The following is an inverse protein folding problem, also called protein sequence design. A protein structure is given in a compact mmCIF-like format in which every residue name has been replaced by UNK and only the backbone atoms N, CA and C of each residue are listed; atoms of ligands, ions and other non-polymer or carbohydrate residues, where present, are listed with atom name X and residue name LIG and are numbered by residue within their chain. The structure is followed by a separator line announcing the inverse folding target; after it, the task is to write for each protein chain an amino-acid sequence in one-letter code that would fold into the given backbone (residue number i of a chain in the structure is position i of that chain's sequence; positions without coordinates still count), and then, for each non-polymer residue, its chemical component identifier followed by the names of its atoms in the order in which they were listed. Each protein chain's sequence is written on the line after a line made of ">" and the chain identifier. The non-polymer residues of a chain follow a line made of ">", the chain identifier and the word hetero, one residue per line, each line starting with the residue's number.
data_IF_038571472031
#
_entry.id   IF_038571472031
#
_cell.length_a   1.000
_cell.length_b   1.000
_cell.length_c   1.000
_cell.angle_alpha   90.00
_cell.angle_beta   90.00
_cell.angle_gamma   90.00
#
_symmetry.space_group_name_H-M   'P 1'
#
loop_
_entity.id
_entity.type
_entity.pdbx_description
1 polymer ?
#
# COMPACT_ATOMS: atom_id res chain seq x y z
N UNK A 1 -14.96 23.20 -34.69
CA UNK A 1 -14.06 23.01 -33.88
C UNK A 1 -14.03 21.59 -33.29
N UNK A 2 -13.03 21.01 -33.15
CA UNK A 2 -12.45 19.78 -32.74
C UNK A 2 -12.75 20.17 -30.99
N UNK A 3 -13.28 18.64 -30.77
CA UNK A 3 -13.30 18.67 -28.90
C UNK A 3 -11.85 18.10 -28.56
N UNK A 4 -11.40 18.74 -27.53
CA UNK A 4 -10.45 19.04 -26.44
C UNK A 4 -10.58 18.23 -25.47
N UNK A 5 -9.84 17.00 -25.59
CA UNK A 5 -9.90 16.01 -24.37
C UNK A 5 -8.69 15.93 -23.44
N UNK A 6 -8.90 16.44 -22.44
CA UNK A 6 -8.02 15.98 -21.07
C UNK A 6 -7.87 14.40 -20.08
N UNK A 7 -7.06 13.99 -20.61
CA UNK A 7 -7.12 12.65 -20.10
C UNK A 7 -6.27 12.29 -18.66
N UNK A 8 -6.49 12.02 -17.70
CA UNK A 8 -5.73 12.17 -16.76
C UNK A 8 -5.45 10.35 -16.55
N UNK A 9 -4.06 10.01 -16.24
CA UNK A 9 -3.49 8.91 -16.12
C UNK A 9 -2.80 8.16 -14.93
N UNK A 10 -3.32 7.42 -14.61
CA UNK A 10 -2.45 6.60 -13.45
C UNK A 10 -2.32 4.86 -14.04
N UNK A 11 -1.03 4.91 -13.39
CA UNK A 11 -0.21 3.66 -13.80
C UNK A 11 1.15 3.03 -12.82
N UNK A 12 0.22 1.85 -12.57
CA UNK A 12 0.71 1.40 -10.92
C UNK A 12 0.18 -0.12 -10.87
N UNK A 13 1.74 -1.53 -11.18
CA UNK A 13 1.75 -2.63 -11.69
C UNK A 13 0.18 -3.48 -11.51
N UNK A 14 -0.33 -3.40 -13.25
CA UNK A 14 -1.39 -4.04 -13.65
C UNK A 14 -2.65 -3.48 -13.30
N UNK A 15 -2.75 -2.19 -13.21
CA UNK A 15 -4.00 -1.19 -12.62
C UNK A 15 -3.52 -0.13 -14.03
N UNK A 16 -4.48 0.00 -14.93
CA UNK A 16 -4.32 1.34 -16.06
C UNK A 16 -5.72 1.95 -15.68
N UNK A 17 -5.71 3.12 -15.03
CA UNK A 17 -6.97 3.92 -14.78
C UNK A 17 -7.05 5.34 -15.27
N UNK A 18 -7.66 5.70 -16.22
CA UNK A 18 -8.45 6.92 -16.58
C UNK A 18 -9.06 7.43 -15.91
N UNK A 19 -8.93 9.29 -16.17
CA UNK A 19 -10.26 9.97 -15.95
C UNK A 19 -10.37 10.49 -17.26
N UNK A 20 -11.31 10.82 -17.79
CA UNK A 20 -11.32 11.84 -19.42
C UNK A 20 -13.01 12.93 -18.95
N UNK A 21 -12.26 13.89 -19.49
CA UNK A 21 -13.27 15.05 -19.83
C UNK A 21 -12.76 15.76 -20.94
N UNK A 22 -13.76 16.40 -21.63
CA UNK A 22 -13.63 16.69 -23.02
C UNK A 22 -14.26 18.23 -23.09
N UNK A 23 -14.14 19.11 -23.66
CA UNK A 23 -14.81 20.57 -24.25
C UNK A 23 -14.05 21.01 -25.24
N UNK A 24 -14.81 22.19 -26.01
CA UNK A 24 -15.01 22.64 -26.86
C UNK A 24 -14.17 23.95 -26.52
N UNK A 25 -13.66 24.46 -25.44
CA UNK A 25 -13.45 25.30 -24.42
C UNK A 25 -12.09 25.40 -23.74
N UNK A 26 -11.34 25.80 -24.37
CA UNK A 26 -10.20 25.57 -23.52
C UNK A 26 -9.50 25.89 -21.97
N UNK A 27 -10.78 27.11 -21.51
CA UNK A 27 -10.48 27.38 -20.36
C UNK A 27 -11.31 26.26 -19.64
N UNK A 28 -11.75 25.36 -20.19
CA UNK A 28 -12.58 24.58 -19.28
C UNK A 28 -11.71 23.55 -19.14
N UNK A 29 -11.00 23.61 -20.17
CA UNK A 29 -10.15 21.92 -20.00
C UNK A 29 -8.97 22.40 -18.80
N UNK A 30 -8.43 23.92 -18.58
CA UNK A 30 -7.59 24.09 -18.04
C UNK A 30 -8.32 24.14 -16.59
N UNK A 31 -9.75 24.79 -15.88
CA UNK A 31 -9.97 25.01 -15.14
C UNK A 31 -10.26 23.04 -14.34
N UNK A 32 -11.11 22.70 -14.96
CA UNK A 32 -10.80 21.12 -14.88
C UNK A 32 -9.37 20.00 -14.28
N UNK A 33 -8.10 20.75 -15.54
CA UNK A 33 -7.33 20.23 -15.05
C UNK A 33 -6.75 20.52 -13.36
N UNK A 34 -6.93 21.77 -12.76
CA UNK A 34 -6.62 22.32 -11.65
C UNK A 34 -7.47 21.77 -11.08
N UNK A 35 -8.57 21.30 -11.11
CA UNK A 35 -9.84 20.73 -10.25
C UNK A 35 -9.11 19.53 -9.92
N UNK A 36 -8.44 18.65 -11.24
CA UNK A 36 -8.12 17.03 -10.70
C UNK A 36 -6.65 17.49 -9.82
N UNK A 37 -5.49 18.13 -9.89
CA UNK A 37 -4.50 18.90 -9.15
C UNK A 37 -4.87 18.73 -7.69
N UNK A 38 -5.55 19.86 -7.72
CA UNK A 38 -6.03 20.14 -6.14
C UNK A 38 -7.06 19.06 -5.56
N UNK A 39 -7.51 17.99 -6.06
CA UNK A 39 -8.39 17.31 -5.73
C UNK A 39 -6.85 15.73 -5.09
N UNK A 40 -6.31 15.39 -5.87
CA UNK A 40 -4.85 15.02 -5.82
C UNK A 40 -4.03 15.56 -4.41
N UNK A 41 -3.15 16.80 -4.32
CA UNK A 41 -2.95 17.13 -3.28
C UNK A 41 -3.31 16.67 -2.25
N UNK A 42 -3.61 15.56 -1.68
CA UNK A 42 -3.57 15.10 -0.33
C UNK A 42 -2.22 15.24 0.93
N UNK A 43 -2.67 15.73 2.30
CA UNK A 43 -1.57 16.03 3.12
C UNK A 43 -0.67 15.20 3.07
N UNK A 44 -0.35 14.08 2.50
CA UNK A 44 0.96 13.23 2.95
C UNK A 44 1.43 12.03 2.10
N UNK A 45 0.84 12.63 0.39
CA UNK A 45 1.79 11.86 -0.69
C UNK A 45 1.32 12.40 -1.74
N UNK A 46 2.22 12.80 -2.20
CA UNK A 46 2.11 13.72 -3.53
C UNK A 46 1.75 12.68 -4.68
N UNK A 47 0.40 12.52 -5.09
CA UNK A 47 -0.40 11.64 -6.01
C UNK A 47 0.10 12.01 -7.20
N UNK A 48 0.44 11.16 -8.43
CA UNK A 48 1.74 11.66 -9.35
C UNK A 48 0.58 10.87 -10.74
N UNK A 49 0.15 11.74 -11.65
CA UNK A 49 -1.26 11.44 -12.63
C UNK A 49 -0.45 12.10 -13.82
N UNK A 50 -0.38 11.20 -15.13
CA UNK A 50 0.42 12.08 -16.33
C UNK A 50 -1.38 12.28 -17.01
N UNK A 51 -0.64 13.50 -17.67
CA UNK A 51 -1.64 14.03 -18.24
C UNK A 51 -1.27 14.29 -19.81
N UNK A 52 -3.21 13.25 -20.71
CA UNK A 52 -3.15 13.56 -21.83
C UNK A 52 -3.70 14.36 -22.65
N UNK A 53 -3.54 15.53 -23.64
CA UNK A 53 -4.40 16.42 -24.56
C UNK A 53 -4.63 15.29 -25.66
N UNK A 54 -5.92 15.61 -26.30
CA UNK A 54 -6.50 14.88 -27.52
C UNK A 54 -7.67 15.45 -28.18
N UNK A 55 -7.02 16.03 -29.22
CA UNK A 55 -8.23 16.66 -30.07
C UNK A 55 -8.83 15.61 -30.81
N UNK A 56 -10.25 15.50 -30.68
CA UNK A 56 -10.98 15.02 -31.90
C UNK A 56 -12.08 14.88 -31.88
N UNK A 57 -13.03 14.36 -33.00
CA UNK A 57 -14.01 15.03 -33.74
C UNK A 57 -15.35 14.88 -32.93
N UNK A 58 -15.63 14.19 -31.35
CA UNK A 58 -16.29 14.16 -30.97
C UNK A 58 -16.38 13.63 -29.59
N UNK A 59 -17.22 14.14 -28.51
CA UNK A 59 -16.74 14.62 -27.22
C UNK A 59 -16.72 12.90 -26.53
N UNK A 60 -16.75 11.88 -26.83
CA UNK A 60 -16.56 10.64 -26.23
C UNK A 60 -15.32 9.63 -26.01
N UNK A 61 -15.23 8.93 -24.97
CA UNK A 61 -13.86 8.36 -24.84
C UNK A 61 -14.02 7.24 -26.17
N UNK A 62 -14.58 6.87 -26.55
CA UNK A 62 -14.66 5.78 -27.68
C UNK A 62 -14.08 7.01 -28.88
N UNK A 63 -13.80 7.80 -28.98
CA UNK A 63 -13.56 8.86 -30.51
C UNK A 63 -11.87 9.00 -29.62
N UNK A 64 -11.16 9.23 -28.68
CA UNK A 64 -9.59 8.67 -28.44
C UNK A 64 -9.65 7.52 -28.37
N UNK A 65 -10.44 6.71 -27.98
CA UNK A 65 -9.81 5.31 -28.49
C UNK A 65 -9.64 4.88 -29.81
N UNK A 66 -10.62 5.41 -31.05
CA UNK A 66 -10.26 5.58 -32.25
C UNK A 66 -9.30 5.91 -32.97
N UNK A 67 -9.41 7.09 -32.44
CA UNK A 67 -8.22 8.22 -32.82
C UNK A 67 -6.42 7.32 -32.40
N UNK A 68 -6.49 7.38 -31.38
CA UNK A 68 -5.22 6.05 -30.50
C UNK A 68 -5.93 4.89 -29.81
N UNK A 69 -5.30 4.09 -30.35
CA UNK A 69 -6.04 2.53 -29.70
C UNK A 69 -4.93 2.18 -28.79
N UNK A 70 -4.26 3.01 -28.14
CA UNK A 70 -3.23 2.65 -26.87
C UNK A 70 -3.88 3.19 -25.69
N UNK A 71 -5.16 3.87 -25.57
CA UNK A 71 -6.66 4.16 -24.97
C UNK A 71 -6.86 3.31 -24.32
N UNK A 72 -7.39 1.91 -25.06
CA UNK A 72 -8.09 0.99 -24.55
C UNK A 72 -7.66 0.25 -23.74
N UNK A 73 -6.36 -0.11 -23.09
CA UNK A 73 -5.80 -0.17 -22.24
C UNK A 73 -6.16 0.35 -20.49
N UNK A 74 -7.08 1.09 -20.83
CA UNK A 74 -7.48 1.83 -19.25
C UNK A 74 -8.80 1.71 -19.20
N UNK A 75 -8.85 1.32 -17.27
CA UNK A 75 -10.35 1.36 -17.01
C UNK A 75 -10.66 3.40 -17.16
N UNK A 76 -11.75 3.49 -17.69
CA UNK A 76 -12.29 4.61 -17.43
C UNK A 76 -13.16 4.75 -15.96
N UNK A 77 -12.83 5.42 -14.84
CA UNK A 77 -13.60 6.53 -13.93
C UNK A 77 -14.44 7.30 -14.51
N UNK A 78 -15.79 7.08 -14.19
CA UNK A 78 -16.64 8.66 -14.44
C UNK A 78 -16.88 9.12 -13.65
N UNK A 79 -16.39 8.94 -12.77
CA UNK A 79 -16.58 10.38 -11.33
C UNK A 79 -15.31 11.11 -10.92
N UNK A 80 -14.27 11.98 -10.93
CA UNK A 80 -13.14 12.38 -10.61
C UNK A 80 -13.10 12.13 -9.29
N UNK A 81 -13.95 11.42 -8.14
CA UNK A 81 -13.86 11.38 -6.63
C UNK A 81 -13.03 9.94 -6.60
N UNK A 82 -14.46 8.95 -7.21
CA UNK A 82 -13.64 7.92 -7.81
C UNK A 82 -11.95 7.30 -8.24
N UNK A 83 -11.96 8.32 -9.39
CA UNK A 83 -10.67 8.48 -9.88
C UNK A 83 -9.53 8.62 -8.70
N UNK A 84 -9.92 9.80 -8.54
CA UNK A 84 -8.98 10.00 -6.76
C UNK A 84 -8.57 8.83 -6.19
N UNK A 85 -9.65 8.47 -5.49
CA UNK A 85 -9.58 7.42 -4.40
C UNK A 85 -8.90 6.19 -5.22
N UNK A 86 -9.11 5.71 -6.23
CA UNK A 86 -8.21 4.69 -6.74
C UNK A 86 -6.78 5.05 -7.12
N UNK A 87 -7.11 6.59 -7.76
CA UNK A 87 -5.13 6.69 -7.36
C UNK A 87 -4.02 6.69 -6.23
N UNK A 88 -5.23 6.83 -5.01
CA UNK A 88 -4.76 7.19 -3.79
C UNK A 88 -4.35 5.64 -3.00
N UNK A 89 -5.69 4.69 -3.15
CA UNK A 89 -5.25 3.53 -3.21
C UNK A 89 -3.87 2.84 -3.84
N UNK A 90 -4.11 3.06 -5.11
CA UNK A 90 -2.64 2.16 -5.71
C UNK A 90 -1.31 2.89 -5.63
N UNK A 91 -1.40 3.67 -5.23
CA UNK A 91 -0.21 4.31 -5.18
C UNK A 91 0.23 4.65 -3.03
N UNK A 92 -0.84 4.17 -2.42
CA UNK A 92 -0.56 3.90 -1.22
C UNK A 92 0.21 2.56 -1.18
N UNK A 93 1.13 2.70 -0.22
CA UNK A 93 2.00 1.31 0.26
C UNK A 93 0.57 0.28 1.08
N UNK A 94 1.25 -1.18 0.76
CA UNK A 94 0.25 -2.36 1.75
C UNK A 94 1.52 -3.06 2.29
N UNK A 95 0.97 -3.81 2.95
CA UNK A 95 1.56 -4.75 3.54
C UNK A 95 2.27 -6.20 2.76
N UNK A 96 1.25 -5.94 1.24
CA UNK A 96 2.20 -7.33 0.65
C UNK A 96 3.08 -6.12 -0.31
N UNK A 97 3.42 -4.96 -0.78
CA UNK A 97 4.72 -4.38 -0.72
C UNK A 97 5.80 -4.25 0.34
N UNK A 98 5.33 -3.88 1.39
CA UNK A 98 6.85 -4.21 2.31
C UNK A 98 7.21 -5.78 2.52
N UNK A 99 6.25 -6.58 2.77
CA UNK A 99 6.58 -8.09 2.66
C UNK A 99 7.18 -8.40 1.42
N UNK A 100 6.80 -8.52 0.25
CA UNK A 100 8.20 -8.66 -1.27
C UNK A 100 9.42 -8.23 -0.55
N UNK A 101 9.21 -6.55 0.01
CA UNK A 101 10.73 -5.72 0.31
C UNK A 101 11.18 -6.80 1.04
N UNK A 102 10.94 -7.36 2.36
CA UNK A 102 11.44 -7.98 3.12
C UNK A 102 11.98 -9.05 2.76
N UNK A 103 11.37 -10.16 1.97
CA UNK A 103 11.59 -11.19 1.62
C UNK A 103 12.54 -11.31 0.54
N UNK A 104 12.49 -9.92 -0.41
CA UNK A 104 13.64 -10.07 -1.41
C UNK A 104 15.18 -9.90 -0.57
N UNK A 105 15.27 -9.42 0.48
CA UNK A 105 16.06 -9.23 1.65
C UNK A 105 16.83 -9.88 2.32
N UNK A 106 15.87 -10.90 2.42
CA UNK A 106 16.25 -11.95 3.85
C UNK A 106 15.82 -13.16 3.43
N UNK A 107 15.05 -13.41 2.25
CA UNK A 107 14.65 -15.24 2.18
C UNK A 107 13.61 -15.57 3.18
N UNK A 108 13.79 -14.79 4.08
CA UNK A 108 12.76 -15.61 5.63
C UNK A 108 11.90 -16.58 5.11
N UNK A 109 11.69 -17.60 6.30
CA UNK A 109 9.95 -18.25 6.76
C UNK A 109 9.29 -17.40 6.33
N UNK A 110 8.26 -18.20 6.10
CA UNK A 110 6.33 -17.40 6.10
C UNK A 110 6.35 -16.86 7.61
N UNK A 111 6.67 -17.77 8.57
CA UNK A 111 6.46 -17.22 9.89
C UNK A 111 7.57 -15.96 10.13
N UNK A 112 9.14 -16.52 9.80
CA UNK A 112 9.69 -14.80 10.15
C UNK A 112 8.96 -13.46 9.58
N UNK A 113 8.72 -13.90 8.37
CA UNK A 113 8.64 -13.12 7.46
C UNK A 113 7.29 -12.30 8.00
N UNK A 114 5.93 -12.58 8.31
CA UNK A 114 4.83 -12.35 9.19
C UNK A 114 5.07 -11.26 10.36
N UNK A 115 6.20 -11.94 10.88
CA UNK A 115 6.74 -11.78 12.69
C UNK A 115 7.63 -10.34 12.32
N UNK A 116 8.77 -10.09 11.33
CA UNK A 116 9.27 -8.90 11.41
C UNK A 116 8.47 -7.76 10.63
N UNK A 117 7.09 -7.88 9.52
CA UNK A 117 6.54 -7.08 8.86
C UNK A 117 5.40 -6.58 10.04
N UNK A 118 4.86 -7.44 10.76
CA UNK A 118 4.14 -6.73 12.19
C UNK A 118 5.02 -6.28 13.19
N UNK A 119 6.03 -6.41 13.54
CA UNK A 119 7.04 -5.26 14.20
C UNK A 119 7.58 -4.30 13.16
N UNK A 120 7.68 -4.24 11.86
CA UNK A 120 7.75 -3.19 11.11
C UNK A 120 6.62 -1.99 11.34
N UNK A 121 5.66 -2.80 11.44
CA UNK A 121 4.08 -2.14 11.66
C UNK A 121 4.15 -1.20 12.84
N UNK A 122 4.49 -2.21 13.88
CA UNK A 122 4.02 -1.86 15.48
C UNK A 122 4.99 -0.55 16.06
N UNK A 123 6.59 -0.91 15.52
CA UNK A 123 7.26 -0.15 15.81
C UNK A 123 7.52 1.45 14.65
N UNK A 124 6.42 1.30 13.49
CA UNK A 124 6.13 2.34 13.03
C UNK A 124 5.23 3.54 14.10
N UNK A 125 4.36 2.73 14.38
CA UNK A 125 2.89 3.07 14.46
C UNK A 125 3.11 3.36 16.02
N UNK A 126 3.57 2.97 16.58
CA UNK A 126 3.77 3.72 17.97
C UNK A 126 5.18 5.05 18.10
N UNK A 127 6.07 4.89 17.52
CA UNK A 127 6.90 5.99 17.31
C UNK A 127 5.90 7.01 16.86
N UNK A 128 5.42 7.20 15.64
CA UNK A 128 4.86 7.91 14.78
C UNK A 128 3.90 8.91 14.92
N UNK A 129 2.70 7.87 15.64
CA UNK A 129 1.28 8.02 15.70
C UNK A 129 0.43 7.35 14.58
N UNK A 130 0.78 7.48 13.85
CA UNK A 130 0.18 6.59 12.16
C UNK A 130 0.40 5.65 11.87
N UNK A 131 0.09 4.70 10.72
CA UNK A 131 -0.09 3.64 9.92
C UNK A 131 1.41 3.84 9.40
N UNK A 132 2.02 3.24 8.69
CA UNK A 132 2.78 3.40 7.89
C UNK A 132 2.71 2.89 6.46
N UNK A 133 1.77 1.56 6.16
CA UNK A 133 1.44 1.14 5.13
C UNK A 133 -0.38 0.46 5.49
N UNK A 134 -1.02 0.25 4.55
CA UNK A 134 -2.29 -0.45 4.73
C UNK A 134 -2.15 -1.72 5.13
N UNK A 135 -2.32 -2.46 6.27
CA UNK A 135 -2.56 -3.83 6.55
C UNK A 135 -3.19 -3.91 7.73
N UNK A 136 -4.00 -5.24 7.62
CA UNK A 136 -4.47 -6.24 8.61
C UNK A 136 -4.18 -7.48 9.28
N UNK A 137 -3.60 -7.06 10.08
CA UNK A 137 -3.08 -7.83 11.25
C UNK A 137 -4.29 -8.57 12.19
N UNK A 138 -4.52 -10.13 12.30
CA UNK A 138 -5.25 -11.22 12.88
C UNK A 138 -4.23 -11.97 13.75
N UNK A 139 -5.24 -12.12 14.85
CA UNK A 139 -4.00 -13.01 15.95
C UNK A 139 -4.37 -14.77 15.63
N UNK A 140 -3.23 -15.12 14.81
CA UNK A 140 -3.34 -16.67 14.65
C UNK A 140 -2.85 -17.55 15.54
N UNK A 141 -2.75 -18.51 15.56
CA UNK A 141 -2.51 -19.68 16.54
C UNK A 141 -0.49 -19.16 17.11
N UNK A 142 0.27 -18.89 15.89
CA UNK A 142 1.42 -18.78 16.08
C UNK A 142 2.03 -16.98 16.04
N UNK A 143 0.56 -16.02 16.18
CA UNK A 143 0.58 -15.41 15.81
C UNK A 143 0.44 -14.00 15.10
N UNK A 144 0.59 -12.69 15.49
CA UNK A 144 0.08 -11.99 14.41
C UNK A 144 0.56 -12.27 12.63
N UNK A 145 -1.02 -12.32 12.13
CA UNK A 145 -0.69 -12.29 10.79
C UNK A 145 -1.39 -11.39 9.67
N UNK A 146 -0.74 -10.97 8.93
CA UNK A 146 -1.52 -10.12 7.86
C UNK A 146 -2.37 -11.21 6.60
N UNK A 147 -3.48 -11.25 6.68
CA UNK A 147 -3.97 -12.31 5.51
C UNK A 147 -3.43 -12.34 4.13
N UNK A 148 -3.36 -10.85 3.99
CA UNK A 148 -3.05 -10.78 1.92
C UNK A 148 -1.96 -11.39 2.05
N UNK A 149 -0.80 -10.80 2.49
CA UNK A 149 0.69 -11.39 2.81
C UNK A 149 0.84 -12.86 2.56
N UNK A 150 -0.16 -13.55 4.05
CA UNK A 150 -0.15 -14.93 3.61
C UNK A 150 -0.87 -15.41 2.54
N UNK A 151 -1.45 -15.19 2.12
CA UNK A 151 -2.21 -15.27 0.72
C UNK A 151 -1.15 -15.64 -0.60
N UNK A 152 -0.83 -14.27 -0.68
CA UNK A 152 0.46 -13.86 -1.80
C UNK A 152 1.42 -15.02 -1.41
N UNK A 153 1.92 -15.29 -0.58
CA UNK A 153 3.26 -15.96 -0.19
C UNK A 153 2.82 -17.46 -0.39
N UNK A 154 1.57 -17.93 0.14
CA UNK A 154 1.05 -19.16 -0.36
C UNK A 154 0.60 -19.68 -1.89
N UNK A 155 0.39 -18.90 -2.20
CA UNK A 155 -0.91 -19.32 -3.82
C UNK A 155 0.28 -18.38 -4.69
N UNK A 156 1.40 -17.53 -4.25
CA UNK A 156 2.03 -16.51 -5.65
C UNK A 156 3.07 -15.90 -5.43
N UNK A 157 4.01 -17.30 -5.04
CA UNK A 157 5.13 -16.88 -4.32
C UNK A 157 6.28 -15.82 -5.18
N UNK A 158 6.49 -16.29 -6.43
CA UNK A 158 6.72 -16.04 -7.80
C UNK A 158 6.89 -14.12 -7.93
N UNK A 159 5.14 -14.26 -8.11
CA UNK A 159 4.60 -12.81 -8.02
C UNK A 159 4.95 -11.85 -6.97
N UNK A 160 5.18 -12.37 -5.86
CA UNK A 160 5.96 -11.63 -4.09
C UNK A 160 7.62 -11.09 -4.24
N UNK A 161 8.24 -11.99 -4.97
CA UNK A 161 9.39 -12.26 -5.34
C UNK A 161 9.85 -11.00 -6.38
N UNK A 162 9.03 -10.80 -7.34
CA UNK A 162 8.86 -9.98 -8.53
C UNK A 162 7.97 -8.57 -8.33
N UNK A 163 7.53 -8.47 -7.31
CA UNK A 163 7.30 -7.16 -6.49
C UNK A 163 7.94 -6.05 -6.18
N UNK A 164 8.41 -4.95 -7.06
CA UNK A 164 8.74 -3.86 -6.43
C UNK A 164 8.26 -2.36 -6.25
N UNK A 165 7.01 -2.49 -5.60
CA UNK A 165 6.24 -1.22 -5.24
C UNK A 165 6.78 -0.56 -4.32
N UNK A 166 7.38 -1.56 -3.46
CA UNK A 166 7.89 -0.38 -1.93
C UNK A 166 8.69 0.63 -2.68
N UNK A 167 9.62 0.54 -3.42
CA UNK A 167 10.56 1.28 -3.67
C UNK A 167 10.28 2.06 -4.91
N UNK A 168 9.17 1.63 -5.62
CA UNK A 168 8.01 2.91 -6.70
C UNK A 168 7.74 3.65 -5.51
N UNK A 169 7.24 3.44 -4.97
CA UNK A 169 5.95 4.06 -4.18
C UNK A 169 6.53 4.75 -2.62
N UNK A 170 8.27 4.54 -2.45
CA UNK A 170 8.30 4.82 -1.40
C UNK A 170 9.44 6.15 -1.83
N UNK A 171 10.07 6.08 -3.21
CA UNK A 171 10.63 6.84 -3.44
C UNK A 171 10.79 8.49 -3.51
N UNK A 172 11.73 9.11 -2.90
CA UNK A 172 12.20 10.12 -2.38
C UNK A 172 10.50 11.22 -1.92
N UNK A 173 9.52 9.92 -0.69
CA UNK A 173 9.20 10.22 0.21
C UNK A 173 9.53 10.71 1.37
N UNK A 174 9.07 11.57 2.30
CA UNK A 174 9.43 11.62 4.10
C UNK A 174 9.18 10.56 4.74
N UNK A 175 7.99 9.98 4.16
CA UNK A 175 7.19 8.97 4.99
C UNK A 175 8.73 7.50 4.55
N UNK A 176 8.64 7.14 3.23
CA UNK A 176 9.65 6.16 2.84
C UNK A 176 10.83 6.25 3.51
N UNK A 177 11.67 7.10 3.98
CA UNK A 177 12.77 7.28 4.48
C UNK A 177 12.46 7.16 6.15
N UNK A 178 11.40 7.33 6.90
CA UNK A 178 11.56 6.99 7.80
C UNK A 178 11.13 5.71 7.81
N UNK A 179 10.16 5.08 7.13
CA UNK A 179 10.06 3.68 6.92
C UNK A 179 11.09 2.43 6.48
N UNK A 180 11.87 3.25 5.56
CA UNK A 180 12.80 2.40 5.81
C UNK A 180 13.83 2.22 6.48
N UNK A 181 13.63 3.40 7.57
CA UNK A 181 14.77 3.44 8.68
C UNK A 181 14.30 2.39 9.81
N UNK A 182 12.88 2.47 10.14
CA UNK A 182 12.46 0.80 10.69
C UNK A 182 12.55 0.16 10.19
N UNK A 183 12.58 -0.15 9.23
CA UNK A 183 12.42 -1.26 8.60
C UNK A 183 14.26 -2.28 9.06
N UNK A 184 14.99 -1.43 8.96
CA UNK A 184 16.50 -1.50 8.77
C UNK A 184 16.65 -1.65 10.42
N UNK A 185 16.20 -1.30 11.40
CA UNK A 185 15.97 -1.62 12.99
C UNK A 185 15.38 -2.43 12.89
N UNK A 186 14.52 -3.01 12.38
CA UNK A 186 13.80 -4.03 12.95
C UNK A 186 13.96 -5.36 12.72
N UNK A 187 14.86 -5.32 11.46
CA UNK A 187 15.47 -6.62 10.64
C UNK A 187 16.67 -6.86 11.20
N UNK A 188 17.27 -5.33 11.50
CA UNK A 188 19.08 -5.75 12.94
C UNK A 188 18.18 -6.48 14.18
N UNK A 189 17.11 -5.69 14.81
CA UNK A 189 17.18 -6.28 15.88
C UNK A 189 16.16 -7.52 16.70
N UNK A 190 15.77 -7.72 15.47
CA UNK A 190 14.44 -8.87 15.48
C UNK A 190 14.99 -9.83 14.81
N UNK A 191 15.98 -10.04 13.87
CA UNK A 191 15.87 -10.94 12.59
C UNK A 191 15.88 -12.82 13.15
N UNK A 192 17.21 -12.49 14.62
CA UNK A 192 17.64 -14.03 15.34
C UNK A 192 16.41 -14.46 16.43
N UNK A 193 15.73 -13.70 16.71
CA UNK A 193 14.45 -13.94 17.29
C UNK A 193 13.48 -14.81 17.05
N UNK A 194 12.92 -14.35 15.72
CA UNK A 194 12.20 -15.47 14.92
C UNK A 194 12.34 -16.55 13.95
N UNK A 195 13.66 -17.67 14.71
CA UNK A 195 14.02 -18.26 13.73
C UNK A 195 12.90 -19.81 13.61
N UNK A 196 12.47 -19.84 14.98
CA UNK A 196 11.66 -21.40 14.68
C UNK A 196 10.10 -21.21 15.12
N UNK A 197 9.52 -21.59 14.23
CA UNK A 197 7.94 -21.36 14.85
C UNK A 197 7.27 -21.81 16.33
N UNK A 198 7.88 -23.41 16.34
CA UNK A 198 7.60 -24.13 17.28
C UNK A 198 8.14 -23.71 18.83
N UNK A 199 9.04 -22.43 18.55
CA UNK A 199 9.83 -21.95 20.24
C UNK A 199 8.93 -21.03 20.93
N UNK A 200 7.78 -21.61 21.45
CA UNK A 200 6.77 -20.03 22.25
C UNK A 200 7.69 -19.13 23.36
N UNK A 201 8.41 -19.95 23.65
CA UNK A 201 9.64 -19.02 24.58
C UNK A 201 10.01 -17.91 24.22
N UNK A 202 10.67 -18.30 23.00
CA UNK A 202 11.15 -17.02 22.59
C UNK A 202 10.34 -16.45 21.27
N UNK A 203 9.04 -16.18 21.16
CA UNK A 203 7.72 -15.70 20.23
C UNK A 203 7.91 -14.23 21.54
N UNK A 204 7.88 -13.53 21.08
CA UNK A 204 7.71 -12.08 21.93
C UNK A 204 6.08 -11.64 21.76
N UNK A 205 5.59 -11.98 20.94
CA UNK A 205 4.38 -11.60 20.75
C UNK A 205 3.31 -12.57 21.63
N UNK A 206 3.89 -13.79 21.99
CA UNK A 206 2.70 -14.81 22.82
C UNK A 206 3.19 -14.29 24.36
N UNK A 207 3.66 -13.45 24.46
CA UNK A 207 4.33 -12.55 26.09
C UNK A 207 3.19 -12.27 26.15
N UNK A 208 2.42 -12.64 28.12
CA UNK A 208 1.39 -11.69 28.48
C UNK A 208 1.27 -10.46 27.95
N UNK A 209 -0.18 -9.83 27.70
CA UNK A 209 -0.64 -8.52 27.80
C UNK A 209 0.08 -7.80 26.34
N UNK A 210 0.78 -8.66 25.56
CA UNK A 210 1.18 -8.21 23.84
C UNK A 210 -0.04 -7.70 23.18
N UNK A 211 0.00 -7.27 22.52
CA UNK A 211 -1.59 -6.88 21.30
C UNK A 211 -2.24 -8.47 20.85
N UNK A 212 -0.97 -9.28 20.61
CA UNK A 212 -1.61 -10.90 19.87
C UNK A 212 -2.24 -11.29 21.28
N UNK A 213 -1.84 -11.44 22.23
CA UNK A 213 -2.25 -11.83 23.76
C UNK A 213 -3.49 -11.26 24.00
N UNK A 214 -4.06 -10.16 24.04
CA UNK A 214 -5.18 -9.69 24.16
C UNK A 214 -5.88 -10.12 22.83
N UNK A 215 -5.58 -9.76 22.26
CA UNK A 215 -6.77 -10.24 20.83
C UNK A 215 -6.85 -11.24 20.69
N UNK A 216 -6.33 -12.42 21.23
CA UNK A 216 -6.18 -13.74 20.91
C UNK A 216 -7.45 -14.35 22.11
N UNK A 217 -7.18 -13.59 23.01
CA UNK A 217 -8.97 -14.25 23.68
C UNK A 217 -10.02 -13.86 23.88
N UNK A 218 -10.44 -12.60 22.59
CA UNK A 218 -11.47 -12.40 21.26
C UNK A 218 -11.81 -13.57 20.54
N UNK A 219 -11.28 -14.61 20.35
CA UNK A 219 -11.35 -16.03 19.88
C UNK A 219 -10.13 -16.17 18.47
N UNK A 220 -10.10 -17.15 17.57
CA UNK A 220 -9.40 -17.60 16.60
C UNK A 220 -9.95 -16.53 15.61
N UNK A 221 -8.46 -15.63 15.24
CA UNK A 221 -7.99 -14.78 13.95
C UNK A 221 -8.80 -13.29 13.94
N UNK A 222 -9.32 -13.07 15.50
CA UNK A 222 -9.49 -11.79 16.14
C UNK A 222 -8.28 -10.60 15.45
N UNK A 223 -9.36 -9.75 15.09
CA UNK A 223 -7.98 -8.47 14.85
C UNK A 223 -7.52 -7.59 15.75
N UNK A 224 -6.16 -7.67 15.32
CA UNK A 224 -4.80 -6.67 16.08
C UNK A 224 -5.32 -5.39 15.86
N UNK A 225 -5.84 -4.28 16.46
CA UNK A 225 -6.09 -2.68 16.39
C UNK A 225 -4.54 -2.29 16.51
N UNK A 226 -4.94 -0.96 15.85
CA UNK A 226 -4.53 -0.04 15.78
C UNK A 226 -3.92 0.47 17.45
N UNK A 227 -4.70 0.57 17.79
CA UNK A 227 -4.89 1.00 19.69
C UNK A 227 -4.80 -0.24 20.69
N UNK A 228 -4.39 -1.08 20.39
CA UNK A 228 -4.40 -2.33 20.74
C UNK A 228 -2.97 -2.30 20.47
N UNK A 229 -2.30 -1.81 19.33
CA UNK A 229 -1.03 -2.03 19.17
C UNK A 229 -0.15 -0.92 19.72
N UNK A 230 -0.85 0.18 20.06
CA UNK A 230 -0.38 1.87 20.30
C UNK A 230 -0.15 1.30 22.54
N UNK A 231 -0.95 0.24 22.68
CA UNK A 231 -0.83 0.75 23.94
C UNK A 231 -0.43 -0.71 24.55
N UNK A 232 -0.16 -1.83 23.76
CA UNK A 232 0.61 -3.15 24.33
C UNK A 232 2.01 -3.41 23.20
N UNK A 233 2.27 -2.86 22.44
CA UNK A 233 3.14 -3.43 21.76
C UNK A 233 4.41 -3.31 22.77
N UNK A 234 4.96 -2.33 23.74
CA UNK A 234 5.97 -1.78 24.55
C UNK A 234 6.80 -3.03 25.07
N UNK A 235 5.99 -4.74 25.54
CA UNK A 235 5.93 -5.42 26.26
C UNK A 235 6.31 -6.63 25.04
N UNK A 236 6.63 -6.63 23.91
CA UNK A 236 7.11 -7.51 23.20
C UNK A 236 8.38 -7.07 22.35
N UNK A 237 8.93 -5.91 23.07
CA UNK A 237 10.50 -5.78 23.01
C UNK A 237 11.97 -6.40 22.96
N UNK A 238 12.80 -6.40 22.80
CA UNK A 238 13.93 -7.30 23.40
C UNK A 238 14.08 -5.78 24.21
N UNK A 239 14.39 -6.63 25.71
CA UNK A 239 15.18 -5.98 26.60
C UNK A 239 16.62 -5.56 26.26
#
# INVERSE_FOLDING_TARGET
>A
MPYIHLIALNRTNGQATAYHFSSKNDAEIVTEKARIITALDGEDNKSSVSFQIIPTDAPSYESVVSYNPYFKQFILSDQLDAFVESVHIVQSLDSVDVASYLERRLHASSYKLQKLLYFVYADFLTKFGEPPFRASFVAFENGPVDYDVYKKRKFDREGMESNYNYEEKVLGSPKGFKLSSVIDHVVRSYSDTFQEMNNEAANLTHRTGTPWSVAHQDGYNAVITDDMIKRYHAKEQIS
#
